data_IF_516804200155
#
_entry.id   IF_516804200155
#
_cell.length_a   1.000
_cell.length_b   1.000
_cell.length_c   1.000
_cell.angle_alpha   90.00
_cell.angle_beta   90.00
_cell.angle_gamma   90.00
#
_symmetry.space_group_name_H-M   'P 1'
#
loop_
_entity.id
_entity.type
_entity.pdbx_description
1 polymer ?
#
# COMPACT_ATOMS: atom_id res chain seq x y z
N UNK A 1 20.41 -5.37 15.98
CA UNK A 1 19.86 -6.30 14.30
C UNK A 1 18.42 -5.53 13.59
N UNK A 2 17.51 -4.94 14.51
CA UNK A 2 16.34 -4.44 14.17
C UNK A 2 16.59 -2.82 13.10
N UNK A 3 17.73 -2.26 13.25
CA UNK A 3 17.61 -1.01 12.46
C UNK A 3 17.86 -1.71 10.93
N UNK A 4 18.62 -2.70 10.73
CA UNK A 4 19.16 -3.52 9.46
C UNK A 4 18.12 -4.23 8.54
N UNK A 5 17.62 -4.68 9.29
CA UNK A 5 15.82 -4.93 8.82
C UNK A 5 15.07 -3.88 8.57
N UNK A 6 14.69 -2.71 9.31
CA UNK A 6 14.48 -1.73 8.92
C UNK A 6 14.89 -0.82 7.43
N UNK A 7 15.96 -1.02 7.79
CA UNK A 7 16.65 -0.70 6.41
C UNK A 7 16.57 -1.02 5.34
N UNK A 8 16.71 -2.41 5.04
CA UNK A 8 16.51 -3.08 4.10
C UNK A 8 14.46 -3.28 3.78
N UNK A 9 14.03 -3.63 4.61
CA UNK A 9 13.01 -3.12 4.11
C UNK A 9 11.99 -1.96 3.88
N UNK A 10 12.43 -1.08 4.43
CA UNK A 10 12.33 0.33 4.06
C UNK A 10 12.80 0.70 2.06
N UNK A 11 14.24 0.22 2.52
CA UNK A 11 14.37 0.85 0.73
C UNK A 11 14.01 -0.21 -0.27
N UNK A 12 13.45 -2.10 0.31
CA UNK A 12 12.32 -2.88 -0.31
C UNK A 12 10.39 -2.52 -0.88
N UNK A 13 10.39 -1.09 0.12
CA UNK A 13 8.92 -0.82 0.22
C UNK A 13 8.94 0.71 -1.05
N UNK A 14 10.33 1.36 -0.27
CA UNK A 14 10.46 2.23 -1.39
C UNK A 14 10.56 1.71 -2.97
N UNK A 15 11.48 0.87 -3.13
CA UNK A 15 11.73 0.13 -4.84
C UNK A 15 10.45 -0.47 -5.22
N UNK A 16 9.79 -1.16 -4.30
CA UNK A 16 8.19 -2.01 -4.69
C UNK A 16 7.14 -1.16 -5.51
N UNK A 17 6.92 0.29 -4.43
CA UNK A 17 5.56 1.26 -4.85
C UNK A 17 5.96 2.33 -5.30
N UNK A 18 7.56 2.57 -5.89
CA UNK A 18 7.93 4.14 -5.96
C UNK A 18 8.01 3.44 -7.78
N UNK A 19 8.99 2.59 -7.77
CA UNK A 19 9.38 2.13 -9.07
C UNK A 19 8.37 0.89 -9.85
N UNK A 20 8.54 -0.21 -9.07
CA UNK A 20 7.76 -1.41 -9.88
C UNK A 20 5.97 -1.50 -9.92
N UNK A 21 5.60 -0.82 -8.80
CA UNK A 21 3.84 -0.57 -8.55
C UNK A 21 3.44 0.66 -8.49
N UNK A 22 3.98 1.86 -9.32
CA UNK A 22 3.52 3.06 -9.76
C UNK A 22 2.62 3.02 -10.64
N UNK A 23 1.37 3.87 -10.48
CA UNK A 23 0.41 3.91 -11.26
C UNK A 23 0.92 4.59 -13.14
N UNK A 24 0.70 3.78 -14.05
CA UNK A 24 0.80 4.47 -15.21
C UNK A 24 0.00 5.84 -15.86
N UNK A 25 0.37 6.88 -15.70
CA UNK A 25 -0.45 8.25 -16.52
C UNK A 25 -1.03 7.83 -18.08
N UNK A 26 -2.01 8.23 -17.87
CA UNK A 26 -2.66 7.90 -19.27
C UNK A 26 -3.91 9.00 -19.95
N UNK A 27 -3.76 9.93 -20.81
CA UNK A 27 -4.67 10.47 -21.31
C UNK A 27 -5.71 9.81 -22.10
N UNK A 28 -6.65 9.82 -22.06
CA UNK A 28 -7.97 9.56 -22.32
C UNK A 28 -8.97 10.72 -22.65
N UNK A 29 -9.72 10.79 -23.74
CA UNK A 29 -9.90 12.39 -24.23
C UNK A 29 -9.76 13.58 -23.52
N UNK A 30 -8.40 13.72 -23.17
CA UNK A 30 -8.23 15.29 -22.54
C UNK A 30 -8.37 15.23 -20.87
N UNK A 31 -8.59 14.04 -20.69
CA UNK A 31 -8.61 13.70 -18.37
C UNK A 31 -7.77 12.29 -18.63
N UNK A 32 -6.46 12.58 -17.23
CA UNK A 32 -5.91 12.14 -17.21
C UNK A 32 -6.27 10.75 -16.28
N UNK A 33 -6.13 10.12 -16.41
CA UNK A 33 -6.09 8.74 -15.97
C UNK A 33 -5.12 7.62 -15.25
N UNK A 34 -4.89 7.32 -14.10
CA UNK A 34 -4.35 6.28 -13.50
C UNK A 34 -4.28 5.03 -13.60
N UNK A 35 -3.61 4.23 -14.46
CA UNK A 35 -3.39 2.81 -14.71
C UNK A 35 -2.64 1.50 -13.75
N UNK A 36 -3.67 0.67 -13.52
CA UNK A 36 -2.93 -0.01 -12.56
C UNK A 36 -3.08 -1.46 -12.84
N UNK A 37 -1.60 -2.33 -12.79
CA UNK A 37 -2.44 -3.89 -13.16
C UNK A 37 -2.78 -4.53 -11.95
N UNK A 38 -3.70 -5.25 -11.82
CA UNK A 38 -3.97 -6.57 -10.98
C UNK A 38 -4.45 -7.80 -11.66
N UNK A 39 -4.10 -8.36 -10.20
CA UNK A 39 -4.31 -10.24 -10.13
C UNK A 39 -5.94 -10.44 -10.50
N UNK A 40 -6.55 -10.25 -11.49
CA UNK A 40 -8.13 -10.61 -11.85
C UNK A 40 -8.61 -11.92 -10.77
N UNK A 41 -8.03 -12.77 -11.04
CA UNK A 41 -8.64 -14.23 -10.02
C UNK A 41 -8.08 -13.70 -8.49
N UNK A 42 -7.90 -12.39 -8.24
CA UNK A 42 -8.02 -12.59 -6.46
C UNK A 42 -8.89 -11.50 -6.66
N UNK A 43 -9.46 -10.82 -7.39
CA UNK A 43 -10.22 -9.44 -7.30
C UNK A 43 -11.58 -9.35 -7.43
N UNK A 44 -12.34 -10.77 -7.98
CA UNK A 44 -13.49 -10.52 -8.72
C UNK A 44 -14.43 -9.70 -8.10
N UNK A 45 -14.51 -9.97 -7.02
CA UNK A 45 -15.76 -9.23 -6.11
C UNK A 45 -15.47 -7.57 -5.93
N UNK A 46 -14.05 -7.28 -5.75
CA UNK A 46 -13.75 -5.65 -6.18
C UNK A 46 -14.37 -5.04 -7.09
N UNK A 47 -13.47 -5.58 -8.57
CA UNK A 47 -14.04 -4.97 -9.68
C UNK A 47 -16.13 -4.82 -10.16
N UNK A 48 -16.71 -5.79 -9.68
CA UNK A 48 -18.23 -5.59 -9.39
C UNK A 48 -18.56 -4.94 -8.88
N UNK A 49 -18.11 -4.01 -7.37
CA UNK A 49 -18.55 -3.42 -6.40
C UNK A 49 -18.11 -2.15 -6.53
N UNK A 50 -17.13 -1.52 -7.26
CA UNK A 50 -16.28 -0.29 -7.47
C UNK A 50 -16.60 1.10 -8.62
N UNK A 51 -17.37 1.61 -8.06
CA UNK A 51 -18.09 2.83 -8.63
C UNK A 51 -16.83 3.50 -9.26
N UNK A 52 -16.41 4.28 -9.82
CA UNK A 52 -15.79 5.29 -10.60
C UNK A 52 -14.48 4.89 -11.22
N UNK A 53 -14.33 3.34 -11.20
CA UNK A 53 -13.02 2.75 -11.74
C UNK A 53 -13.20 2.39 -13.70
N UNK A 54 -12.82 2.51 -14.71
CA UNK A 54 -13.12 2.08 -15.87
C UNK A 54 -11.88 0.84 -15.86
N UNK A 55 -11.93 -0.61 -16.51
CA UNK A 55 -11.14 -1.69 -16.52
C UNK A 55 -11.00 -2.08 -17.85
N UNK A 56 -9.69 -2.60 -18.16
CA UNK A 56 -9.67 -3.49 -19.73
C UNK A 56 -8.98 -4.52 -19.40
N UNK A 57 -9.23 -5.32 -20.55
CA UNK A 57 -8.22 -6.88 -20.04
C UNK A 57 -9.18 -7.87 -19.32
N UNK A 58 -10.52 -7.39 -18.82
CA UNK A 58 -11.32 -7.94 -17.46
C UNK A 58 -12.32 -8.89 -17.95
N UNK A 59 -11.89 -10.27 -18.13
CA UNK A 59 -12.97 -11.47 -18.45
C UNK A 59 -14.32 -11.40 -17.81
N UNK A 60 -14.52 -11.08 -16.99
CA UNK A 60 -15.77 -10.96 -16.00
C UNK A 60 -16.16 -9.53 -15.82
N UNK A 61 -15.73 -8.36 -16.34
CA UNK A 61 -16.09 -7.24 -15.94
C UNK A 61 -17.50 -6.50 -17.52
N UNK A 62 -17.92 -7.39 -17.99
CA UNK A 62 -18.59 -7.09 -19.23
C UNK A 62 -19.63 -5.72 -19.03
N UNK A 63 -20.31 -6.09 -17.26
CA UNK A 63 -21.20 -5.36 -17.20
C UNK A 63 -20.72 -3.62 -16.71
N UNK A 64 -19.79 -3.73 -16.46
CA UNK A 64 -19.03 -2.54 -16.11
C UNK A 64 -18.48 -0.98 -17.55
N UNK A 65 -18.05 -0.47 -16.71
CA UNK A 65 -17.56 1.07 -18.23
C UNK A 65 -16.19 0.13 -18.30
N UNK A 66 -15.70 -0.49 -19.51
CA UNK A 66 -14.82 -0.60 -20.42
C UNK A 66 -14.11 0.24 -21.25
N UNK A 67 -12.86 0.66 -20.97
CA UNK A 67 -11.82 1.12 -21.94
C UNK A 67 -11.27 0.05 -22.78
N UNK A 68 -11.78 0.13 -24.16
CA UNK A 68 -10.81 -0.55 -25.49
C UNK A 68 -9.73 0.39 -25.81
N UNK A 69 -8.56 -0.77 -25.90
CA UNK A 69 -7.24 0.14 -26.49
C UNK A 69 -6.98 0.97 -27.69
N UNK A 70 -8.15 1.24 -27.97
CA UNK A 70 -8.86 2.09 -29.54
C UNK A 70 -8.37 3.24 -28.57
N UNK A 71 -8.91 3.53 -27.66
CA UNK A 71 -8.99 4.93 -26.68
C UNK A 71 -8.02 5.45 -26.22
N UNK A 72 -6.53 4.82 -26.06
CA UNK A 72 -5.22 4.95 -25.53
C UNK A 72 -4.48 5.54 -26.90
N UNK A 73 -3.97 6.55 -26.45
CA UNK A 73 -2.58 7.13 -27.31
C UNK A 73 -1.96 5.94 -27.71
N UNK A 74 -1.35 5.62 -28.93
CA UNK A 74 -0.43 5.11 -29.37
C UNK A 74 0.90 5.13 -28.72
N UNK A 75 1.60 6.15 -27.77
CA UNK A 75 2.52 5.69 -27.03
C UNK A 75 1.71 5.19 -26.26
N UNK A 76 1.03 5.31 -25.37
CA UNK A 76 0.39 4.86 -24.19
C UNK A 76 -0.05 3.11 -24.01
N UNK A 77 -0.12 3.10 -25.29
CA UNK A 77 -0.31 1.44 -25.99
C UNK A 77 1.10 0.72 -25.37
N UNK A 78 1.72 1.23 -25.71
CA UNK A 78 3.50 0.26 -25.46
C UNK A 78 3.43 -0.30 -23.94
N UNK A 79 2.73 0.62 -23.07
CA UNK A 79 2.72 0.58 -21.81
C UNK A 79 2.40 -0.66 -20.89
N UNK A 80 1.12 -0.97 -21.90
CA UNK A 80 0.21 -2.11 -21.69
C UNK A 80 0.60 -3.64 -22.36
N UNK A 81 0.71 -4.18 -21.68
CA UNK A 81 0.86 -5.87 -21.80
C UNK A 81 -0.47 -6.64 -22.06
N UNK A 82 -0.18 -6.78 -23.77
CA UNK A 82 -1.50 -7.29 -24.45
C UNK A 82 -2.53 -8.16 -23.37
N UNK A 83 -2.31 -8.68 -22.39
CA UNK A 83 -2.85 -10.16 -21.95
C UNK A 83 -2.96 -9.50 -19.96
N UNK A 84 -2.62 -8.51 -19.62
CA UNK A 84 -2.78 -8.19 -18.00
C UNK A 84 -4.29 -7.34 -18.26
N UNK A 85 -4.59 -7.81 -16.76
CA UNK A 85 -6.10 -6.80 -16.39
C UNK A 85 -5.43 -5.33 -15.76
N UNK A 86 -5.91 -4.32 -16.81
CA UNK A 86 -5.70 -3.46 -15.67
C UNK A 86 -6.98 -2.13 -15.17
N UNK A 87 -6.90 -1.97 -14.01
CA UNK A 87 -7.88 -0.96 -13.84
C UNK A 87 -7.42 0.73 -13.82
N UNK A 88 -8.40 1.56 -14.29
CA UNK A 88 -8.03 2.98 -14.10
C UNK A 88 -8.92 3.75 -13.55
N UNK A 89 -8.58 4.66 -12.69
CA UNK A 89 -8.99 6.05 -12.05
C UNK A 89 -8.65 7.24 -12.13
N UNK A 90 -9.51 8.56 -12.03
CA UNK A 90 -8.88 9.57 -12.23
C UNK A 90 -8.28 9.85 -11.17
N UNK A 91 -8.18 9.31 -9.74
CA UNK A 91 -7.62 9.93 -8.48
C UNK A 91 -6.28 9.14 -8.31
N UNK A 92 -5.57 9.56 -8.06
CA UNK A 92 -3.88 8.68 -8.38
C UNK A 92 -3.38 8.26 -6.67
N UNK A 93 -4.63 9.03 -5.30
CA UNK A 93 -4.73 8.05 -4.24
C UNK A 93 -5.23 6.58 -4.34
N UNK A 94 -6.39 6.68 -5.40
CA UNK A 94 -7.40 5.56 -5.77
C UNK A 94 -6.23 4.35 -6.29
N UNK A 95 -5.50 5.02 -7.07
CA UNK A 95 -4.78 4.54 -7.83
C UNK A 95 -3.57 3.80 -7.29
N UNK A 96 -2.76 4.21 -6.10
CA UNK A 96 -1.97 3.88 -5.20
C UNK A 96 -2.77 2.59 -4.45
N UNK A 97 -4.25 2.80 -3.91
CA UNK A 97 -4.56 2.30 -2.71
C UNK A 97 -4.44 0.65 -3.48
N UNK A 98 -4.75 0.69 -4.89
CA UNK A 98 -5.04 -0.63 -5.65
C UNK A 98 -3.78 -1.29 -5.60
N UNK A 99 -2.59 -0.30 -5.93
CA UNK A 99 -1.30 -1.09 -6.16
C UNK A 99 -0.93 -1.85 -5.04
N UNK A 100 -1.10 -0.98 -4.13
CA UNK A 100 -0.57 -1.81 -2.55
C UNK A 100 -1.42 -3.13 -2.21
N UNK A 101 -3.13 -3.00 -2.53
CA UNK A 101 -3.93 -3.99 -2.47
C UNK A 101 -3.18 -4.87 -2.82
N UNK A 102 -3.23 -4.90 -4.23
CA UNK A 102 -2.57 -5.85 -5.52
C UNK A 102 -1.30 -6.65 -4.95
N UNK A 103 -0.39 -5.81 -3.83
CA UNK A 103 0.79 -6.39 -4.06
C UNK A 103 0.32 -7.00 -2.77
N UNK A 104 -0.27 -6.77 -1.55
CA UNK A 104 -0.83 -7.64 0.15
C UNK A 104 -1.79 -8.75 -0.05
N UNK A 105 -2.19 -8.76 -1.64
CA UNK A 105 -2.86 -9.50 -1.94
C UNK A 105 -2.02 -11.17 -1.71
N UNK A 106 -0.53 -11.69 -2.27
CA UNK A 106 0.52 -12.47 -1.97
C UNK A 106 0.99 -12.23 -0.23
N UNK A 107 0.81 -13.74 0.23
CA UNK A 107 1.04 -14.13 1.37
C UNK A 107 2.10 -14.08 1.67
N UNK A 108 3.01 -14.43 1.21
CA UNK A 108 4.07 -14.15 1.39
C UNK A 108 5.10 -12.61 1.74
N UNK A 109 3.97 -11.36 1.23
CA UNK A 109 4.24 -10.08 1.14
C UNK A 109 3.35 -9.25 2.68
N UNK A 110 2.80 -10.51 2.48
CA UNK A 110 1.77 -9.65 3.79
C UNK A 110 2.23 -10.24 5.00
N UNK A 111 3.06 -11.35 5.20
CA UNK A 111 4.01 -11.34 6.00
C UNK A 111 5.28 -10.68 6.35
N UNK A 112 5.99 -10.42 5.28
CA UNK A 112 6.72 -9.77 5.14
C UNK A 112 6.41 -8.33 5.96
N UNK A 113 5.42 -7.38 5.50
CA UNK A 113 5.02 -6.35 5.88
C UNK A 113 4.39 -6.41 7.14
N UNK A 114 3.80 -7.22 7.45
CA UNK A 114 3.33 -7.86 9.05
C UNK A 114 4.97 -7.46 9.84
N UNK A 115 5.57 -8.28 9.34
CA UNK A 115 7.52 -8.31 10.41
C UNK A 115 7.62 -6.48 10.23
N UNK A 116 7.39 -6.18 8.98
CA UNK A 116 8.37 -5.02 8.88
C UNK A 116 7.34 -3.74 9.87
N UNK A 117 5.88 -4.12 9.84
CA UNK A 117 5.49 -2.76 10.62
C UNK A 117 5.81 -2.93 12.31
N UNK A 118 5.50 -4.52 12.64
CA UNK A 118 6.23 -4.79 14.29
C UNK A 118 7.04 -4.27 14.13
N UNK A 119 8.51 -4.22 13.38
CA UNK A 119 9.52 -3.78 13.57
C UNK A 119 9.49 -2.06 13.75
N UNK A 120 9.03 -1.40 12.61
CA UNK A 120 8.98 -0.15 12.45
C UNK A 120 7.97 0.78 13.66
N UNK A 121 7.04 -0.02 14.03
CA UNK A 121 6.52 0.67 15.39
C UNK A 121 7.09 0.45 16.70
N UNK A 122 7.49 -1.04 16.61
CA UNK A 122 8.70 -1.27 17.98
C UNK A 122 10.27 -0.34 18.12
N UNK A 123 10.55 0.00 16.67
CA UNK A 123 12.02 0.98 16.53
C UNK A 123 11.73 2.72 16.61
N UNK A 124 9.98 3.14 16.45
CA UNK A 124 9.96 4.25 16.00
C UNK A 124 9.57 4.82 17.61
N UNK A 125 8.75 4.01 18.61
CA UNK A 125 8.48 4.63 20.06
C UNK A 125 9.52 3.98 21.10
N UNK A 126 10.32 2.96 20.85
CA UNK A 126 11.40 2.92 21.68
C UNK A 126 12.71 4.02 21.39
N UNK A 127 12.84 4.31 20.21
CA UNK A 127 13.35 5.25 19.97
C UNK A 127 12.99 6.87 20.67
N UNK A 128 11.94 7.40 20.93
CA UNK A 128 11.47 7.98 21.11
C UNK A 128 11.40 8.32 22.59
N UNK A 129 10.82 7.34 23.03
CA UNK A 129 11.13 6.98 24.09
C UNK A 129 12.97 6.89 24.89
N UNK A 130 14.10 6.60 23.88
CA UNK A 130 15.55 6.87 23.90
C UNK A 130 15.90 8.15 24.26
N UNK A 131 15.45 8.56 23.20
CA UNK A 131 15.58 10.33 23.01
C UNK A 131 15.19 10.95 24.13
N UNK A 132 13.82 10.69 24.38
CA UNK A 132 13.37 11.53 25.89
C UNK A 132 14.16 11.53 26.93
N UNK A 133 14.75 10.25 27.30
CA UNK A 133 15.44 9.60 28.42
C UNK A 133 17.20 10.14 28.58
N UNK A 134 17.17 9.93 27.42
CA UNK A 134 18.94 10.37 27.19
C UNK A 134 18.76 11.37 26.70
N UNK A 135 18.48 12.16 26.15
CA UNK A 135 18.49 13.81 26.40
C UNK A 135 18.03 14.97 27.56
N UNK A 136 17.67 14.01 28.61
CA UNK A 136 17.09 14.87 29.63
C UNK A 136 15.87 15.73 29.02
N UNK A 137 15.25 15.12 28.32
CA UNK A 137 13.63 16.12 28.03
C UNK A 137 12.83 15.87 29.35
N UNK A 138 13.16 14.65 29.98
CA UNK A 138 12.33 14.60 31.03
C UNK A 138 13.08 14.36 32.10
N UNK A 139 13.38 14.96 32.95
CA UNK A 139 14.30 14.58 33.97
C UNK A 139 13.45 13.58 35.42
N UNK A 140 12.01 14.51 35.44
CA UNK A 140 11.68 13.26 36.76
C UNK A 140 10.88 12.08 36.43
N UNK A 141 11.58 11.01 37.39
CA UNK A 141 11.47 9.91 37.06
C UNK A 141 9.92 9.35 36.72
N UNK A 142 9.08 9.85 37.57
CA UNK A 142 7.40 9.62 37.06
C UNK A 142 7.07 9.80 36.08
N UNK A 143 7.17 11.21 35.21
CA UNK A 143 7.16 11.56 34.18
C UNK A 143 7.71 10.85 33.04
N UNK A 144 8.82 10.24 33.25
CA UNK A 144 9.80 9.57 32.71
C UNK A 144 9.23 7.88 32.45
N UNK A 145 8.87 7.43 33.60
CA UNK A 145 7.90 5.90 33.21
C UNK A 145 5.94 6.07 33.07
N UNK A 146 5.91 7.74 33.28
CA UNK A 146 4.65 7.86 32.05
C UNK A 146 4.86 7.90 30.79
N UNK A 147 5.86 8.19 30.35
CA UNK A 147 6.10 8.42 28.55
C UNK A 147 6.76 7.10 29.01
N UNK A 148 6.93 6.24 29.62
CA UNK A 148 7.44 4.97 28.84
C UNK A 148 6.25 4.09 28.52
N UNK A 149 4.95 4.27 29.60
CA UNK A 149 3.47 3.75 29.47
C UNK A 149 3.26 3.93 27.86
N UNK A 150 2.94 5.28 27.74
CA UNK A 150 2.63 6.51 26.33
C UNK A 150 3.35 5.49 25.42
N UNK A 151 4.71 5.16 25.69
CA UNK A 151 4.75 4.65 24.20
C UNK A 151 4.81 3.11 23.97
N UNK A 152 4.40 2.14 25.27
CA UNK A 152 4.22 0.97 24.73
C UNK A 152 2.64 0.72 24.97
N UNK A 153 1.51 1.76 25.41
CA UNK A 153 0.32 1.89 24.65
C UNK A 153 0.41 2.09 23.11
N UNK A 154 1.21 3.67 22.61
CA UNK A 154 0.89 3.23 21.56
C UNK A 154 1.51 2.24 20.46
N UNK A 155 2.69 1.70 20.73
CA UNK A 155 3.21 0.44 20.31
C UNK A 155 2.35 -0.87 19.76
N UNK A 156 1.22 -0.82 21.17
CA UNK A 156 0.67 -1.91 20.75
C UNK A 156 -0.51 -1.38 19.98
N UNK A 157 -1.25 -0.10 20.15
CA UNK A 157 -2.54 0.30 19.19
C UNK A 157 -1.87 -0.07 17.88
N UNK A 158 -0.94 1.12 17.59
CA UNK A 158 -0.34 1.13 16.04
C UNK A 158 -0.12 -0.07 15.29
N UNK A 159 0.81 -1.51 16.09
CA UNK A 159 1.01 -2.61 15.47
C UNK A 159 -0.06 -3.27 15.31
N UNK A 160 -1.50 -2.94 16.21
CA UNK A 160 -2.79 -3.61 16.18
C UNK A 160 -3.02 -3.33 14.55
N UNK A 161 -3.33 -2.26 14.95
CA UNK A 161 -3.76 -1.15 13.57
C UNK A 161 -3.21 -1.24 12.40
N UNK A 162 -2.18 -1.44 12.01
CA UNK A 162 -1.00 -2.01 10.94
C UNK A 162 -1.51 -3.23 10.45
N UNK A 163 -1.06 -4.17 11.64
CA UNK A 163 -1.57 -5.75 11.32
C UNK A 163 -2.84 -5.79 10.48
N UNK A 164 -3.88 -5.32 11.31
CA UNK A 164 -5.50 -5.45 11.13
C UNK A 164 -5.67 -5.22 9.50
N UNK A 165 -4.95 -4.08 9.10
CA UNK A 165 -5.23 -3.51 7.63
C UNK A 165 -4.73 -4.37 6.76
N UNK A 166 -3.75 -5.28 7.20
CA UNK A 166 -3.32 -5.97 6.21
C UNK A 166 -3.92 -7.54 5.97
N UNK A 167 -4.19 -8.02 7.25
CA UNK A 167 -4.86 -9.26 7.14
C UNK A 167 -6.35 -9.09 6.76
N UNK A 168 -6.90 -7.73 7.27
CA UNK A 168 -8.70 -7.70 6.70
C UNK A 168 -9.09 -7.63 5.28
N UNK A 169 -7.74 -7.92 4.17
CA UNK A 169 -7.82 -7.97 3.19
C UNK A 169 -7.81 -9.63 2.85
N UNK A 170 -7.53 -10.43 3.74
CA UNK A 170 -7.87 -12.06 3.42
C UNK A 170 -9.23 -12.54 4.03
N UNK A 171 -10.00 -11.67 4.56
CA UNK A 171 -11.02 -12.05 5.33
C UNK A 171 -12.51 -11.39 4.37
N UNK A 172 -12.36 -10.48 3.72
CA UNK A 172 -13.13 -9.95 2.68
C UNK A 172 -13.32 -10.37 1.75
#
# INVERSE_FOLDING_TARGET
MTAWFLLVSLAFHIIQFRFILYPIHVNIQGKTFYAVAFEASRYSAIVQGTTGFFTMNVPFAERGPQITEQFLQEKDRALFASRKPYIFTPEIGKAFLYAVRNALGSLWIAIFYTLFVMAAVFHGFNGIWTVVARWGIIVTSRYLRLCQIVCYIGMFVMMAMGVSVIWNMYLL
#
